data_IF_628360241428
#
_entry.id   IF_628360241428
#
_cell.length_a   1.000
_cell.length_b   1.000
_cell.length_c   1.000
_cell.angle_alpha   90.00
_cell.angle_beta   90.00
_cell.angle_gamma   90.00
#
_symmetry.space_group_name_H-M   'P 1'
#
loop_
_entity.id
_entity.type
_entity.pdbx_description
1 polymer ?
#
# COMPACT_ATOMS: atom_id res chain seq x y z
N UNK A 1 -33.21 7.56 9.47
CA UNK A 1 -32.20 7.48 10.59
C UNK A 1 -30.94 6.67 9.75
N UNK A 2 -29.71 6.61 9.82
CA UNK A 2 -28.63 6.56 9.40
C UNK A 2 -27.21 6.27 10.34
N UNK A 3 -26.57 5.29 10.63
CA UNK A 3 -25.80 4.94 11.27
C UNK A 3 -24.15 4.54 11.00
N UNK A 4 -23.35 4.92 11.71
CA UNK A 4 -21.61 4.58 11.40
C UNK A 4 -21.71 3.48 12.52
N UNK A 5 -21.36 2.23 12.14
CA UNK A 5 -21.15 1.23 13.00
C UNK A 5 -20.13 0.11 12.63
N UNK A 6 -19.33 -0.47 13.55
CA UNK A 6 -18.42 -1.62 13.20
C UNK A 6 -19.19 -3.15 12.77
N UNK A 7 -19.16 -3.49 11.58
CA UNK A 7 -20.19 -4.64 11.29
C UNK A 7 -19.18 -5.58 10.72
N UNK A 8 -19.92 -6.54 9.93
CA UNK A 8 -19.19 -7.47 8.50
C UNK A 8 -19.44 -7.67 7.52
N UNK A 9 -19.21 -7.85 6.52
CA UNK A 9 -19.66 -8.47 5.38
C UNK A 9 -20.43 -9.89 5.62
N UNK A 10 -21.77 -9.87 5.66
CA UNK A 10 -22.97 -10.97 5.79
C UNK A 10 -23.57 -11.47 4.32
N UNK A 11 -23.62 -11.03 3.43
CA UNK A 11 -23.41 -11.78 2.31
C UNK A 11 -22.53 -11.64 1.34
N UNK A 12 -22.52 -12.20 -0.36
CA UNK A 12 -21.94 -11.94 -0.86
C UNK A 12 -21.49 -10.65 -1.48
N UNK A 13 -23.10 -10.14 -1.47
CA UNK A 13 -23.16 -8.74 -2.23
C UNK A 13 -22.32 -7.55 -1.38
N UNK A 14 -21.96 -7.75 -0.23
CA UNK A 14 -21.33 -7.09 0.94
C UNK A 14 -22.20 -6.24 1.75
N UNK A 15 -23.66 -6.76 1.77
CA UNK A 15 -24.28 -6.15 2.61
C UNK A 15 -23.92 -6.48 4.10
N UNK A 16 -24.55 -5.60 5.09
CA UNK A 16 -24.23 -5.42 6.20
C UNK A 16 -24.66 -6.63 7.25
N UNK A 17 -23.86 -7.08 8.53
CA UNK A 17 -24.34 -8.43 9.09
C UNK A 17 -25.10 -7.43 10.57
N UNK A 18 -24.93 -8.25 11.78
CA UNK A 18 -25.75 -7.31 13.10
C UNK A 18 -24.09 -6.99 13.41
N UNK A 19 -24.73 -5.56 13.62
CA UNK A 19 -23.27 -4.33 13.92
C UNK A 19 -22.41 -5.02 15.74
N UNK A 20 -21.02 -5.70 15.57
CA UNK A 20 -20.48 -5.59 16.84
C UNK A 20 -20.96 -4.71 17.14
N UNK A 21 -20.91 -3.40 16.80
CA UNK A 21 -21.48 -2.46 18.08
C UNK A 21 -21.82 -0.58 17.14
N UNK A 22 -22.46 0.03 17.19
CA UNK A 22 -22.84 1.21 16.96
C UNK A 22 -21.65 2.09 17.70
N UNK A 23 -21.51 3.47 16.81
CA UNK A 23 -20.19 4.51 17.05
C UNK A 23 -21.20 5.53 16.81
N UNK A 24 -22.29 6.25 15.73
CA UNK A 24 -22.96 7.57 16.08
C UNK A 24 -23.86 7.36 15.26
N UNK A 25 -24.78 8.20 15.11
CA UNK A 25 -25.90 9.08 14.19
C UNK A 25 -25.22 9.71 13.21
N UNK A 26 -25.14 9.69 12.00
CA UNK A 26 -24.87 10.31 10.90
C UNK A 26 -25.89 11.16 9.66
N UNK A 27 -27.41 10.41 10.20
CA UNK A 27 -27.81 11.27 8.85
C UNK A 27 -28.16 12.80 8.56
N UNK A 28 -27.65 13.38 9.23
CA UNK A 28 -27.49 14.65 9.60
C UNK A 28 -26.03 15.69 9.26
N UNK A 29 -25.15 14.77 8.80
CA UNK A 29 -24.13 15.47 8.25
C UNK A 29 -23.69 14.98 6.69
N UNK A 30 -23.40 15.80 6.19
CA UNK A 30 -23.69 16.33 5.26
C UNK A 30 -22.12 15.47 4.09
N UNK A 31 -20.80 15.13 4.88
CA UNK A 31 -19.42 14.63 4.23
C UNK A 31 -19.03 13.74 4.95
N UNK A 32 -18.63 13.20 4.31
CA UNK A 32 -17.72 11.89 4.98
C UNK A 32 -15.99 11.86 6.23
N UNK A 33 -15.64 13.85 5.91
CA UNK A 33 -14.95 14.45 6.73
C UNK A 33 -15.97 14.48 8.19
N UNK A 34 -17.38 15.12 8.28
CA UNK A 34 -17.82 14.96 9.08
C UNK A 34 -17.96 13.83 10.00
N UNK A 35 -18.40 13.06 9.00
CA UNK A 35 -18.87 11.13 9.53
C UNK A 35 -17.50 11.05 10.28
N UNK A 36 -16.33 11.20 9.94
CA UNK A 36 -15.06 10.81 10.56
C UNK A 36 -14.72 11.73 11.61
N UNK A 37 -14.70 12.96 11.56
CA UNK A 37 -15.09 13.62 12.98
C UNK A 37 -15.88 13.13 14.67
N UNK A 38 -16.69 12.76 13.79
CA UNK A 38 -17.91 12.61 14.85
C UNK A 38 -17.26 11.11 14.99
N UNK A 39 -16.99 9.81 14.99
CA UNK A 39 -16.69 8.83 14.93
C UNK A 39 -15.31 9.18 15.26
N UNK A 40 -14.32 9.96 15.57
CA UNK A 40 -13.20 10.06 16.07
C UNK A 40 -13.13 10.84 17.58
N UNK A 41 -14.57 11.60 17.68
CA UNK A 41 -15.13 11.83 18.85
C UNK A 41 -15.85 10.94 20.11
N UNK A 42 -16.27 10.06 19.33
CA UNK A 42 -16.64 8.39 20.32
C UNK A 42 -16.14 7.32 20.47
N UNK A 43 -14.76 7.18 19.88
CA UNK A 43 -14.17 6.07 19.27
C UNK A 43 -12.62 6.65 19.32
N UNK A 44 -11.58 6.41 19.71
CA UNK A 44 -10.05 6.29 19.36
C UNK A 44 -9.86 5.15 18.79
N UNK A 45 -8.92 5.06 17.80
CA UNK A 45 -7.89 4.03 16.74
C UNK A 45 -6.65 3.55 17.48
N UNK A 46 -6.05 2.19 17.77
CA UNK A 46 -7.28 1.05 17.04
C UNK A 46 -8.18 0.71 17.54
N UNK A 47 -9.23 0.22 16.21
CA UNK A 47 -10.80 0.13 16.79
C UNK A 47 -10.34 -1.62 16.81
N UNK A 48 -10.41 -2.55 17.89
CA UNK A 48 -10.43 -4.56 18.24
C UNK A 48 -11.25 -4.82 18.79
N UNK A 49 -11.84 -6.27 18.60
CA UNK A 49 -12.68 -6.95 18.75
C UNK A 49 -12.82 -8.14 18.44
N UNK A 50 -13.56 -8.73 18.45
CA UNK A 50 -14.05 -9.78 17.92
C UNK A 50 -15.83 -9.88 17.71
N UNK A 51 -16.14 -10.46 16.59
CA UNK A 51 -17.65 -10.20 15.59
C UNK A 51 -17.73 -11.61 15.32
N UNK A 52 -19.09 -12.20 15.15
CA UNK A 52 -19.18 -13.80 14.94
C UNK A 52 -20.01 -13.81 13.65
N UNK A 53 -19.79 -14.12 12.15
CA UNK A 53 -20.64 -14.19 10.92
C UNK A 53 -21.53 -15.42 11.52
N UNK A 54 -22.69 -15.27 11.29
CA UNK A 54 -23.86 -16.23 11.19
C UNK A 54 -24.75 -16.07 10.38
N UNK A 55 -24.62 -16.71 8.92
CA UNK A 55 -25.25 -16.51 7.53
C UNK A 55 -24.47 -17.74 6.61
N UNK A 56 -25.09 -17.15 5.41
CA UNK A 56 -24.48 -18.01 4.06
C UNK A 56 -23.21 -17.70 4.30
N UNK A 57 -22.29 -19.21 3.84
CA UNK A 57 -20.74 -19.06 3.80
C UNK A 57 -20.25 -18.10 2.52
N UNK A 58 -19.40 -17.21 3.32
CA UNK A 58 -18.35 -16.59 2.45
C UNK A 58 -17.15 -17.39 2.80
N UNK A 59 -16.73 -17.18 1.37
CA UNK A 59 -15.44 -17.56 1.40
C UNK A 59 -14.06 -16.33 2.44
N UNK A 60 -13.29 -16.85 2.97
CA UNK A 60 -12.10 -15.86 3.73
C UNK A 60 -11.74 -14.60 2.60
N UNK A 61 -11.86 -14.42 1.64
CA UNK A 61 -11.90 -12.97 0.58
C UNK A 61 -13.37 -12.41 0.39
N UNK A 62 -14.27 -12.67 1.02
CA UNK A 62 -15.37 -12.34 1.16
C UNK A 62 -15.88 -11.63 2.49
N UNK A 63 -15.10 -12.07 3.99
CA UNK A 63 -15.32 -12.15 4.60
C UNK A 63 -14.41 -10.32 5.07
N UNK A 64 -15.25 -10.04 6.09
CA UNK A 64 -14.49 -8.01 6.39
C UNK A 64 -15.19 -7.70 7.50
N UNK A 65 -14.33 -6.96 7.90
CA UNK A 65 -15.04 -6.41 9.52
C UNK A 65 -14.49 -5.02 9.28
N UNK A 66 -15.21 -3.55 8.80
CA UNK A 66 -14.97 -2.60 8.91
C UNK A 66 -16.57 -1.50 9.14
N UNK A 67 -15.80 -0.27 8.73
CA UNK A 67 -17.05 0.52 9.14
C UNK A 67 -17.98 0.94 8.26
N UNK A 68 -19.35 0.31 8.73
CA UNK A 68 -20.42 0.60 7.43
C UNK A 68 -21.61 1.58 8.15
N UNK A 69 -21.91 2.24 7.10
CA UNK A 69 -23.06 2.74 7.21
C UNK A 69 -24.55 2.51 7.24
N UNK A 70 -25.19 2.28 8.06
CA UNK A 70 -26.87 1.35 7.97
C UNK A 70 -27.94 2.04 8.53
N UNK A 71 -29.21 1.80 8.09
CA UNK A 71 -30.36 2.58 8.77
C UNK A 71 -30.91 2.08 10.21
N UNK A 72 -30.58 0.80 10.27
CA UNK A 72 -30.58 0.36 11.67
C UNK A 72 -29.60 0.47 12.45
N UNK A 73 -29.78 0.42 14.06
CA UNK A 73 -28.74 0.47 14.76
C UNK A 73 -28.10 -0.64 15.18
N UNK A 74 -28.60 -1.93 15.05
CA UNK A 74 -28.63 -3.25 14.65
C UNK A 74 -29.17 -4.33 14.39
N UNK A 75 -29.27 -5.72 14.34
CA UNK A 75 -29.70 -6.60 13.55
C UNK A 75 -29.13 -7.11 12.47
N UNK A 76 -29.37 -7.83 11.46
CA UNK A 76 -28.94 -7.84 10.06
C UNK A 76 -29.30 -6.56 9.28
N UNK A 77 -28.38 -6.25 8.85
CA UNK A 77 -28.34 -4.94 8.20
C UNK A 77 -28.63 -4.83 6.27
N UNK A 78 -29.63 -5.74 5.56
CA UNK A 78 -29.35 -5.51 4.38
C UNK A 78 -28.86 -4.18 3.40
N UNK A 79 -29.32 -3.29 4.30
CA UNK A 79 -29.10 -1.86 3.33
C UNK A 79 -27.62 -1.58 3.70
N UNK A 80 -27.32 -1.93 4.95
CA UNK A 80 -25.92 -1.68 5.20
C UNK A 80 -24.70 -2.19 4.45
N UNK A 81 -23.97 -0.75 3.67
CA UNK A 81 -22.39 -0.92 2.96
C UNK A 81 -20.94 -0.20 3.71
N UNK A 82 -20.11 -0.50 3.65
CA UNK A 82 -19.13 0.31 3.82
C UNK A 82 -19.03 1.60 4.12
N UNK A 83 -18.40 2.07 4.45
CA UNK A 83 -18.04 3.25 4.18
C UNK A 83 -17.42 3.44 2.82
N UNK A 84 -17.49 4.61 2.06
CA UNK A 84 -16.85 4.76 0.76
C UNK A 84 -15.40 5.09 0.95
N UNK A 85 -14.44 4.53 0.12
CA UNK A 85 -12.83 4.75 0.16
C UNK A 85 -12.10 3.71 1.45
N UNK A 86 -13.66 2.70 2.14
CA UNK A 86 -13.10 1.39 3.18
C UNK A 86 -12.68 0.86 2.33
N UNK A 87 -11.08 0.31 2.54
CA UNK A 87 -10.24 -1.14 1.98
C UNK A 87 -10.81 -1.80 2.87
N UNK A 88 -11.20 -3.04 2.95
CA UNK A 88 -11.30 -4.23 3.66
C UNK A 88 -10.11 -4.85 3.37
N UNK A 89 -9.30 -5.37 4.03
CA UNK A 89 -7.94 -5.80 3.93
C UNK A 89 -8.93 -7.45 3.73
N UNK A 90 -8.93 -8.20 2.72
CA UNK A 90 -8.91 -9.76 2.73
C UNK A 90 -7.89 -10.09 3.98
N UNK A 91 -9.44 -10.72 5.03
CA UNK A 91 -8.33 -11.45 6.21
C UNK A 91 -7.69 -12.79 5.68
N UNK A 92 -6.61 -12.94 4.93
CA UNK A 92 -6.15 -13.92 5.04
C UNK A 92 -5.75 -14.49 5.63
N UNK A 93 -5.90 -16.05 5.68
CA UNK A 93 -5.62 -17.18 6.42
C UNK A 93 -3.98 -17.21 6.08
N UNK A 94 -3.26 -17.43 7.11
CA UNK A 94 -1.54 -16.70 7.48
C UNK A 94 -1.12 -16.44 6.18
N UNK A 95 -1.30 -15.52 5.35
CA UNK A 95 -0.29 -14.87 4.70
C UNK A 95 1.10 -14.17 5.24
N UNK A 96 1.89 -14.90 4.52
CA UNK A 96 3.00 -14.62 4.77
C UNK A 96 3.16 -12.92 4.24
N UNK A 97 3.56 -12.00 5.34
CA UNK A 97 4.02 -10.57 5.60
C UNK A 97 5.44 -10.68 5.09
N UNK A 98 6.00 -10.36 3.85
CA UNK A 98 7.30 -9.10 3.66
C UNK A 98 7.56 -8.35 3.42
N UNK A 99 8.62 -7.57 4.26
CA UNK A 99 9.04 -6.38 4.71
C UNK A 99 10.60 -6.02 3.58
N UNK A 100 10.50 -4.57 3.44
CA UNK A 100 11.80 -4.79 3.51
C UNK A 100 12.95 -3.47 4.38
N UNK A 101 14.08 -4.51 4.81
CA UNK A 101 14.27 -4.40 6.49
C UNK A 101 15.25 -3.09 6.60
N UNK A 102 15.78 -2.46 5.94
CA UNK A 102 16.75 -1.42 5.54
C UNK A 102 15.65 0.05 5.45
N UNK A 103 14.32 -0.13 5.25
CA UNK A 103 13.46 0.83 5.32
C UNK A 103 13.52 1.77 3.48
N UNK A 104 14.46 2.71 3.68
CA UNK A 104 14.56 3.54 2.23
C UNK A 104 16.07 3.59 1.44
N UNK A 105 16.22 3.31 0.68
CA UNK A 105 17.41 2.93 -0.46
C UNK A 105 17.91 4.86 -0.91
N UNK A 106 19.07 4.95 -0.94
CA UNK A 106 19.86 6.12 -0.66
C UNK A 106 20.66 5.70 -2.05
N UNK A 107 20.56 6.33 -3.00
CA UNK A 107 21.21 6.26 -4.17
C UNK A 107 22.17 7.33 -4.51
N UNK A 108 23.34 7.80 -3.55
CA UNK A 108 23.54 9.03 -3.67
C UNK A 108 24.84 8.61 -4.41
N UNK A 109 24.36 9.91 -5.69
CA UNK A 109 26.07 10.57 -6.40
C UNK A 109 27.22 11.28 -6.05
N UNK A 110 27.10 11.70 -4.97
CA UNK A 110 27.81 12.90 -5.12
C UNK A 110 28.08 14.03 -6.02
N UNK A 111 29.03 14.82 -5.66
CA UNK A 111 29.55 15.47 -6.64
C UNK A 111 29.67 15.16 -7.69
N UNK A 112 29.72 15.31 -9.40
CA UNK A 112 29.20 15.01 -10.39
C UNK A 112 29.48 16.04 -11.50
N UNK A 113 30.50 15.34 -12.37
CA UNK A 113 30.77 16.81 -13.54
C UNK A 113 29.97 16.55 -14.53
N UNK A 114 29.67 17.47 -15.26
CA UNK A 114 28.74 17.52 -16.65
C UNK A 114 29.23 16.01 -17.76
N UNK A 115 30.19 16.01 -17.98
CA UNK A 115 30.98 14.42 -18.71
C UNK A 115 30.35 13.44 -17.86
N UNK A 116 30.95 13.22 -16.81
CA UNK A 116 30.32 12.10 -15.94
C UNK A 116 28.54 11.65 -15.77
N UNK A 117 28.21 12.78 -15.81
CA UNK A 117 26.33 12.87 -15.50
C UNK A 117 25.56 11.86 -15.95
N UNK A 118 25.80 11.49 -17.84
CA UNK A 118 25.26 10.46 -17.91
C UNK A 118 26.00 8.75 -17.94
N UNK A 119 25.06 8.13 -17.76
CA UNK A 119 25.54 6.87 -17.29
C UNK A 119 26.42 6.39 -16.09
N UNK A 120 26.52 6.99 -15.20
CA UNK A 120 26.60 7.12 -13.80
C UNK A 120 25.53 6.40 -13.42
N UNK A 121 26.15 5.47 -12.19
CA UNK A 121 25.85 4.07 -12.08
C UNK A 121 25.84 4.11 -10.14
N UNK A 122 24.75 4.12 -9.57
CA UNK A 122 24.73 3.60 -8.23
C UNK A 122 23.63 2.35 -7.70
N UNK A 123 24.57 1.41 -6.41
CA UNK A 123 23.67 0.36 -5.98
C UNK A 123 23.89 0.60 -4.64
N UNK A 124 22.56 -0.32 -4.16
CA UNK A 124 22.47 -0.51 -3.27
C UNK A 124 22.21 -1.97 -2.64
N UNK A 125 22.07 -2.45 -1.63
CA UNK A 125 21.19 -4.04 -1.22
C UNK A 125 20.51 -3.49 -0.49
N UNK A 126 19.01 -4.50 -0.93
CA UNK A 126 17.86 -4.28 0.46
C UNK A 126 18.05 -5.94 0.76
N UNK A 127 16.94 -5.93 1.55
CA UNK A 127 17.17 -7.57 2.12
C UNK A 127 15.27 -7.82 1.94
N UNK A 128 14.58 -8.53 1.69
CA UNK A 128 13.24 -8.69 1.81
C UNK A 128 13.27 -10.08 2.64
N UNK A 129 12.25 -9.44 3.67
CA UNK A 129 11.93 -10.49 5.00
C UNK A 129 11.09 -10.72 4.56
N UNK A 130 10.54 -12.05 5.00
CA UNK A 130 9.05 -12.70 4.95
C UNK A 130 8.93 -13.90 6.53
N UNK A 131 7.60 -13.57 7.25
CA UNK A 131 7.52 -14.73 8.14
C UNK A 131 7.17 -15.83 7.88
N UNK A 132 6.86 -16.30 6.88
CA UNK A 132 6.50 -17.76 5.67
C UNK A 132 7.42 -17.58 4.54
N UNK A 133 7.90 -19.17 4.10
CA UNK A 133 8.17 -19.11 2.77
C UNK A 133 7.16 -18.74 1.73
N UNK A 134 7.88 -17.61 0.86
CA UNK A 134 7.16 -16.94 -0.39
C UNK A 134 8.31 -16.46 -1.67
N UNK A 135 6.72 -16.50 -2.68
CA UNK A 135 7.52 -16.12 -4.41
C UNK A 135 7.38 -14.09 -3.86
N UNK A 136 7.75 -13.54 -3.99
CA UNK A 136 7.64 -12.18 -3.99
C UNK A 136 8.07 -11.51 -5.35
N UNK A 137 7.13 -10.73 -6.06
CA UNK A 137 7.71 -9.99 -7.01
C UNK A 137 8.13 -8.32 -6.39
N UNK A 138 9.22 -8.05 -6.33
CA UNK A 138 9.88 -6.78 -6.45
C UNK A 138 9.92 -5.88 -7.56
N UNK A 139 9.46 -4.93 -7.55
CA UNK A 139 9.09 -3.62 -8.98
C UNK A 139 9.80 -2.66 -8.24
N UNK A 140 10.68 -1.41 -8.87
CA UNK A 140 10.94 -0.87 -8.59
C UNK A 140 10.82 0.29 -10.02
N UNK A 141 10.02 1.51 -9.12
CA UNK A 141 9.42 2.67 -10.33
C UNK A 141 9.82 3.62 -10.30
N UNK A 142 9.85 4.77 -11.12
CA UNK A 142 9.49 6.43 -10.94
C UNK A 142 8.36 6.58 -11.45
N UNK A 143 8.24 7.90 -11.62
CA UNK A 143 7.03 8.33 -11.78
C UNK A 143 6.79 8.89 -13.59
N UNK A 144 7.72 9.06 -14.17
CA UNK A 144 7.71 8.86 -15.67
C UNK A 144 8.38 8.22 -16.17
N UNK A 145 7.16 7.19 -16.37
CA UNK A 145 6.94 5.38 -16.84
C UNK A 145 8.40 4.92 -16.91
N UNK A 146 8.64 4.60 -15.37
CA UNK A 146 9.58 3.89 -14.69
C UNK A 146 10.83 4.52 -14.26
N UNK A 147 10.93 5.79 -15.19
CA UNK A 147 12.01 6.33 -14.59
C UNK A 147 11.71 7.63 -13.37
N UNK A 148 12.76 7.88 -12.60
CA UNK A 148 12.80 9.15 -11.79
C UNK A 148 13.48 10.17 -12.43
N UNK A 149 12.28 11.22 -12.49
CA UNK A 149 13.05 13.01 -12.96
C UNK A 149 13.58 13.10 -11.82
N UNK A 150 14.50 13.97 -12.03
CA UNK A 150 15.84 14.00 -10.75
C UNK A 150 15.57 15.95 -11.13
N UNK A 151 14.57 16.55 -11.58
CA UNK A 151 14.53 17.71 -12.31
C UNK A 151 13.49 17.84 -12.72
N UNK A 152 12.83 19.08 -12.18
CA UNK A 152 11.16 19.59 -12.63
C UNK A 152 11.00 19.62 -14.49
N UNK A 153 12.60 20.18 -15.17
CA UNK A 153 12.43 20.41 -16.51
C UNK A 153 12.71 19.17 -17.16
N UNK A 154 12.80 17.75 -16.58
CA UNK A 154 12.94 16.95 -17.52
C UNK A 154 13.95 16.32 -18.36
N UNK A 155 15.35 17.19 -17.56
CA UNK A 155 16.58 17.12 -18.52
C UNK A 155 17.39 16.35 -17.73
N UNK A 156 17.12 15.46 -16.61
CA UNK A 156 18.26 14.52 -15.89
C UNK A 156 17.16 13.52 -15.38
N UNK A 157 16.98 12.28 -15.22
CA UNK A 157 16.22 11.17 -15.32
C UNK A 157 17.36 10.00 -14.32
N UNK A 158 16.63 9.22 -13.33
CA UNK A 158 17.48 7.75 -13.22
C UNK A 158 16.63 6.62 -14.05
N UNK A 159 17.43 6.01 -14.59
CA UNK A 159 16.18 4.54 -14.53
C UNK A 159 17.07 3.84 -13.67
N UNK A 160 16.00 2.78 -12.96
CA UNK A 160 16.29 1.92 -11.86
C UNK A 160 15.99 0.54 -12.93
N UNK A 161 17.01 -0.03 -11.55
CA UNK A 161 17.12 -2.00 -11.90
C UNK A 161 16.89 -2.43 -10.47
N UNK A 162 16.97 -3.87 -10.87
CA UNK A 162 16.53 -4.71 -10.04
C UNK A 162 17.40 -5.91 -9.88
N UNK A 163 18.54 -6.44 -9.43
CA UNK A 163 19.22 -7.52 -9.58
C UNK A 163 20.03 -7.54 -11.53
N UNK A 164 19.98 -6.08 -11.49
CA UNK A 164 20.28 -5.82 -13.36
C UNK A 164 19.66 -6.00 -14.25
N UNK A 165 18.52 -6.03 -13.87
CA UNK A 165 17.17 -6.41 -14.74
C UNK A 165 16.27 -4.58 -14.48
N UNK A 166 15.17 -4.43 -15.66
CA UNK A 166 14.46 -3.22 -15.37
C UNK A 166 13.55 -3.32 -14.58
N UNK A 167 13.89 -2.19 -13.26
CA UNK A 167 13.03 -2.05 -12.48
C UNK A 167 11.88 -2.39 -12.36
N UNK A 168 10.85 -1.91 -13.48
CA UNK A 168 9.34 -1.99 -13.75
C UNK A 168 8.92 -3.35 -13.99
N UNK A 169 9.61 -4.27 -14.68
CA UNK A 169 9.20 -5.28 -15.15
C UNK A 169 9.47 -6.46 -13.77
N UNK A 170 10.36 -5.73 -12.65
CA UNK A 170 10.30 -6.17 -11.62
C UNK A 170 11.35 -7.83 -11.42
N UNK A 171 11.70 -8.24 -10.54
CA UNK A 171 11.96 -9.60 -10.08
C UNK A 171 12.09 -10.19 -9.04
N UNK A 172 10.95 -11.57 -9.17
CA UNK A 172 11.01 -12.44 -8.51
C UNK A 172 11.88 -12.79 -7.56
N UNK A 173 11.82 -13.44 -6.17
CA UNK A 173 12.87 -13.41 -5.18
C UNK A 173 12.18 -14.71 -4.57
N UNK A 174 12.33 -15.41 -3.99
CA UNK A 174 12.37 -16.54 -2.87
C UNK A 174 12.74 -15.84 -1.60
N UNK A 175 11.44 -15.95 -0.48
CA UNK A 175 11.73 -15.74 0.25
C UNK A 175 12.20 -16.68 1.48
N UNK A 176 13.26 -17.56 2.71
CA UNK A 176 12.83 -18.51 3.11
C UNK A 176 11.79 -18.09 3.91
N UNK A 177 11.41 -19.20 5.04
CA UNK A 177 10.44 -18.57 5.81
C UNK A 177 11.37 -17.89 7.27
N UNK A 178 10.87 -16.88 7.64
CA UNK A 178 11.53 -16.00 8.56
C UNK A 178 12.56 -15.52 8.93
N UNK A 179 13.44 -15.96 7.03
CA UNK A 179 14.39 -15.45 6.88
C UNK A 179 14.77 -14.24 5.95
N UNK A 180 15.26 -13.90 4.89
CA UNK A 180 15.41 -13.14 4.45
C UNK A 180 16.35 -12.97 3.16
N UNK A 181 15.93 -12.33 1.48
CA UNK A 181 16.88 -12.66 0.23
C UNK A 181 17.14 -11.04 0.41
N UNK A 182 18.50 -11.12 -0.39
CA UNK A 182 19.06 -9.94 -1.44
C UNK A 182 18.73 -9.50 -2.23
N UNK A 183 18.16 -8.45 -2.63
CA UNK A 183 17.80 -7.76 -3.65
C UNK A 183 18.64 -6.50 -3.98
N UNK A 184 19.37 -6.27 -5.03
CA UNK A 184 20.47 -5.46 -5.47
C UNK A 184 19.40 -4.07 -6.04
N UNK A 185 19.19 -3.64 -5.67
CA UNK A 185 18.78 -2.32 -6.21
C UNK A 185 20.01 -0.95 -6.92
N UNK A 186 19.73 -1.10 -8.21
CA UNK A 186 20.67 0.08 -8.72
C UNK A 186 20.08 1.10 -9.88
N UNK A 187 20.42 2.59 -10.11
CA UNK A 187 20.14 2.94 -11.01
C UNK A 187 21.25 3.85 -11.74
N UNK A 188 20.82 4.10 -13.07
CA UNK A 188 21.92 4.95 -14.05
C UNK A 188 21.23 6.27 -14.43
N UNK A 189 21.97 6.85 -14.34
CA UNK A 189 21.84 8.07 -14.68
C UNK A 189 21.39 8.63 -16.58
N UNK A 190 19.87 9.24 -16.89
CA UNK A 190 20.51 9.45 -18.13
C UNK A 190 19.85 10.89 -18.41
N UNK A 191 20.58 11.72 -19.54
CA UNK A 191 20.14 13.44 -19.44
C UNK A 191 19.40 13.31 -20.82
N UNK A 192 18.76 14.60 -21.08
CA UNK A 192 18.07 14.83 -22.19
C UNK A 192 17.99 16.24 -22.42
N UNK A 193 19.10 16.40 -23.38
CA UNK A 193 19.66 17.31 -23.58
C UNK A 193 20.65 18.27 -22.57
N UNK A 194 21.08 19.17 -22.54
CA UNK A 194 21.73 19.69 -21.72
C UNK A 194 21.31 20.15 -20.04
N UNK A 195 22.17 19.89 -19.24
CA UNK A 195 21.03 19.71 -17.49
C UNK A 195 22.21 20.81 -17.04
N UNK A 196 21.52 22.23 -16.50
CA UNK A 196 21.70 23.30 -16.15
C UNK A 196 23.04 22.64 -14.52
N UNK A 197 23.92 23.36 -14.10
CA UNK A 197 24.10 23.37 -12.94
C UNK A 197 23.46 23.53 -11.52
N UNK A 198 23.41 22.21 -10.69
CA UNK A 198 22.91 22.64 -9.30
C UNK A 198 22.82 21.36 -9.03
N UNK A 199 22.24 21.55 -7.54
CA UNK A 199 21.38 20.05 -7.15
C UNK A 199 20.19 19.56 -8.06
N UNK A 200 20.13 17.77 -7.62
CA UNK A 200 19.31 17.52 -8.26
C UNK A 200 19.16 16.38 -7.18
N UNK A 201 17.50 15.94 -7.21
CA UNK A 201 17.35 14.85 -6.44
C UNK A 201 15.86 14.07 -7.29
N UNK A 202 15.15 12.92 -6.64
CA UNK A 202 14.20 12.83 -7.02
C UNK A 202 13.56 11.27 -6.16
N UNK A 203 12.64 11.01 -6.34
CA UNK A 203 12.21 9.49 -5.39
C UNK A 203 11.42 8.39 -6.50
N UNK A 204 11.86 7.39 -6.15
CA UNK A 204 10.57 6.16 -6.95
C UNK A 204 10.16 5.50 -5.66
N UNK A 205 9.48 4.01 -6.12
CA UNK A 205 9.11 3.17 -5.26
C UNK A 205 9.49 1.80 -5.54
N UNK A 206 9.74 1.47 -4.28
CA UNK A 206 10.06 -0.19 -4.22
C UNK A 206 8.36 -0.85 -3.43
N UNK A 207 7.84 -2.00 -4.84
CA UNK A 207 6.59 -2.57 -4.44
C UNK A 207 7.38 -3.30 -4.24
N UNK A 208 6.52 -4.25 -2.96
CA UNK A 208 6.22 -5.87 -3.03
C UNK A 208 4.52 -5.96 -3.27
N UNK A 209 4.81 -7.47 -4.26
CA UNK A 209 3.91 -7.56 -4.51
C UNK A 209 3.88 -9.15 -4.17
N UNK A 210 2.95 -9.71 -3.47
CA UNK A 210 2.72 -11.44 -2.95
C UNK A 210 1.86 -12.25 -3.53
N UNK A 211 2.06 -12.95 -3.56
CA UNK A 211 0.82 -13.90 -4.40
C UNK A 211 -0.55 -13.85 -3.98
#
# INVERSE_FOLDING_TARGET
>A
MCYVTVNHKHTVNGTGGNPAFQIARIEKLRTLAEVRDVVLKNRSFPIEGQTTHRGPSLNSNQECVGLFYQPNSSGISPRGKLLPGSLCGIAPPPVGACKISEGAVNLNYGDIDEASLSGAKRSETINVTCNLAMKVLVIASGSDSGRVPLRADKSLYADLYLNNYPGEKGVTVNVPAGGSAPVSVSSTLRTNGRVAPGRFSGSGSIILTMP
#
